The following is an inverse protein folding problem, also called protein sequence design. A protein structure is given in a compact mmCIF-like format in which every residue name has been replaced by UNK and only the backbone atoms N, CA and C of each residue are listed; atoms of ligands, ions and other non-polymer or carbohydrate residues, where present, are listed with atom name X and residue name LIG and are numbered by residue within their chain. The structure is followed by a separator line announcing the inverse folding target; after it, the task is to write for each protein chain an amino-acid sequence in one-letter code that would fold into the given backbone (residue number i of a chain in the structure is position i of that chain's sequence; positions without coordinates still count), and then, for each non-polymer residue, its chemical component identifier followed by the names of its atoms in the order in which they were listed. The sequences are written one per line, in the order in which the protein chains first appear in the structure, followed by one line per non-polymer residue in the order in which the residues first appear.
data_IF_598631254619
#
_entry.id   IF_598631254619
#
_cell.length_a   1.000
_cell.length_b   1.000
_cell.length_c   1.000
_cell.angle_alpha   90.00
_cell.angle_beta   90.00
_cell.angle_gamma   90.00
#
_symmetry.space_group_name_H-M   'P 1'
#
loop_
_entity.id
_entity.type
_entity.pdbx_description
1 polymer ?
#
# COMPACT_ATOMS: atom_id res chain seq x y z
N UNK A 1 9.85 7.66 -1.45
CA UNK A 1 8.39 7.87 -1.62
C UNK A 1 7.09 7.48 -1.39
N UNK A 2 7.46 6.08 -0.93
CA UNK A 2 6.31 5.43 0.03
C UNK A 2 6.02 5.87 0.75
N UNK A 3 6.84 6.30 1.86
CA UNK A 3 6.81 6.62 3.33
C UNK A 3 6.53 8.39 3.33
N UNK A 4 7.38 9.02 2.49
CA UNK A 4 6.41 10.45 2.13
C UNK A 4 5.15 10.28 1.62
N UNK A 5 4.55 9.78 0.56
CA UNK A 5 3.17 9.48 -0.06
C UNK A 5 2.68 8.48 1.71
N UNK A 6 2.88 8.01 2.26
CA UNK A 6 1.81 7.39 3.23
C UNK A 6 1.75 8.43 4.45
N UNK A 7 3.01 9.05 4.64
CA UNK A 7 2.95 10.60 5.51
C UNK A 7 1.81 11.38 5.19
N UNK A 8 1.99 11.80 3.99
CA UNK A 8 1.48 13.00 3.45
C UNK A 8 -0.33 12.67 3.73
N UNK A 9 -0.84 11.08 3.40
CA UNK A 9 -2.34 10.83 3.82
C UNK A 9 -2.26 10.34 4.90
N UNK A 10 -1.42 10.29 5.63
CA UNK A 10 -2.08 8.98 7.09
C UNK A 10 -1.62 10.54 8.20
N UNK A 11 -0.73 11.21 7.97
CA UNK A 11 -0.18 12.20 8.83
C UNK A 11 -1.18 12.85 9.63
N UNK A 12 -2.40 14.01 8.59
CA UNK A 12 -2.94 14.90 9.17
C UNK A 12 -3.99 13.85 10.01
N UNK A 13 -4.30 13.01 9.50
CA UNK A 13 -5.26 12.02 10.35
C UNK A 13 -4.77 11.97 11.33
N UNK A 14 -3.57 11.75 11.84
CA UNK A 14 -3.04 11.28 12.88
C UNK A 14 -2.95 12.61 14.38
N UNK A 15 -2.33 13.62 13.00
CA UNK A 15 -2.24 14.91 14.22
C UNK A 15 -3.78 15.53 14.48
N UNK A 16 -5.16 15.12 13.99
CA UNK A 16 -6.43 15.13 14.81
C UNK A 16 -6.74 14.06 15.50
N UNK A 17 -6.40 12.86 15.19
CA UNK A 17 -6.40 11.78 16.65
C UNK A 17 -5.41 12.38 17.75
N UNK A 18 -4.83 13.47 17.62
CA UNK A 18 -3.82 14.07 18.89
C UNK A 18 -2.31 13.40 19.04
N UNK A 19 -2.22 12.94 18.18
CA UNK A 19 -0.68 12.04 17.90
C UNK A 19 0.45 13.32 17.70
N UNK A 20 1.86 13.24 18.20
CA UNK A 20 2.98 14.27 18.20
C UNK A 20 3.52 14.09 16.87
N UNK A 21 3.42 14.76 15.57
CA UNK A 21 4.22 15.10 14.76
C UNK A 21 5.35 14.03 14.61
N UNK A 22 6.46 14.39 15.13
CA UNK A 22 8.07 13.65 15.22
C UNK A 22 7.53 11.83 15.55
N UNK A 23 6.69 11.93 16.14
CA UNK A 23 6.20 10.02 16.49
C UNK A 23 5.64 9.45 15.35
N UNK A 24 4.63 10.37 14.61
CA UNK A 24 3.75 9.99 13.55
C UNK A 24 5.05 10.03 12.25
N UNK A 25 5.73 10.75 11.90
CA UNK A 25 6.82 10.58 11.21
C UNK A 25 8.02 9.41 11.46
N UNK A 26 8.23 8.98 12.61
CA UNK A 26 9.22 7.91 13.29
C UNK A 26 8.83 6.76 12.62
N UNK A 27 7.15 6.71 12.95
CA UNK A 27 6.15 5.56 13.01
C UNK A 27 6.24 5.16 10.81
N UNK A 28 5.65 6.08 10.43
CA UNK A 28 5.26 6.02 9.14
C UNK A 28 7.10 5.53 8.44
N UNK A 29 8.00 6.21 8.57
CA UNK A 29 9.55 5.72 8.04
C UNK A 29 9.86 4.26 8.90
N UNK A 30 9.39 3.90 10.06
CA UNK A 30 10.03 3.05 10.32
C UNK A 30 9.41 1.85 9.95
N UNK A 31 7.66 1.96 9.68
CA UNK A 31 7.25 0.70 9.09
C UNK A 31 7.07 0.80 7.51
N UNK A 32 7.49 1.57 6.51
CA UNK A 32 8.00 1.98 5.55
C UNK A 32 8.32 0.65 4.82
N UNK A 33 9.71 -0.32 5.62
CA UNK A 33 10.06 -1.32 5.16
C UNK A 33 9.06 -2.87 4.88
N UNK A 34 8.62 -2.55 5.94
CA UNK A 34 6.96 -3.61 5.84
C UNK A 34 6.91 -3.81 4.26
N UNK A 35 6.62 -2.67 3.21
CA UNK A 35 5.80 -2.74 1.73
C UNK A 35 7.20 -3.18 1.20
N UNK A 36 8.24 -2.95 1.06
CA UNK A 36 9.00 -3.69 0.69
C UNK A 36 9.38 -5.03 1.00
N UNK A 37 9.01 -5.37 2.02
CA UNK A 37 9.36 -7.40 2.26
C UNK A 37 7.90 -8.20 1.78
N UNK A 38 6.38 -7.52 2.10
CA UNK A 38 5.26 -8.24 1.63
C UNK A 38 5.25 -7.76 0.28
N UNK A 39 4.89 -8.91 0.03
CA UNK A 39 4.20 -8.72 -1.63
C UNK A 39 3.15 -8.17 -1.99
N UNK A 40 3.01 -7.45 -3.18
CA UNK A 40 3.66 -7.39 -4.06
C UNK A 40 5.06 -6.26 -3.65
N UNK A 41 5.56 -6.43 -4.21
CA UNK A 41 7.08 -5.59 -3.53
C UNK A 41 8.24 -5.59 -5.03
N UNK A 42 8.06 -4.67 -5.54
CA UNK A 42 9.17 -3.71 -6.23
C UNK A 42 10.71 -4.48 -6.43
N UNK A 43 10.86 -4.10 -5.25
CA UNK A 43 12.50 -4.91 -4.89
C UNK A 43 12.62 -6.19 -4.76
N UNK A 44 11.68 -6.87 -4.59
CA UNK A 44 11.45 -8.46 -4.87
C UNK A 44 11.98 -8.73 -6.42
N UNK A 45 10.73 -7.80 -7.34
CA UNK A 45 11.03 -8.16 -8.80
C UNK A 45 11.99 -7.81 -9.33
N UNK A 46 13.09 -6.51 -9.00
CA UNK A 46 14.14 -5.75 -9.55
C UNK A 46 14.95 -6.69 -9.08
N UNK A 47 15.25 -7.84 -7.92
CA UNK A 47 16.02 -8.36 -7.80
C UNK A 47 16.02 -9.71 -8.27
N UNK A 48 14.44 -10.22 -8.57
CA UNK A 48 14.43 -11.38 -9.04
C UNK A 48 15.04 -11.26 -10.54
N UNK A 49 15.18 -10.06 -11.92
CA UNK A 49 15.65 -9.78 -12.72
C UNK A 49 16.71 -9.64 -13.11
N UNK A 50 17.60 -9.40 -11.95
CA UNK A 50 19.10 -8.81 -11.61
C UNK A 50 19.97 -10.39 -11.43
N UNK A 51 19.37 -11.13 -10.74
CA UNK A 51 19.84 -12.57 -9.84
C UNK A 51 19.87 -13.39 -11.07
N UNK A 52 19.20 -13.25 -12.41
CA UNK A 52 19.32 -13.65 -13.36
C UNK A 52 18.81 -15.63 -13.54
N UNK A 53 17.52 -15.35 -12.80
CA UNK A 53 16.64 -16.51 -12.91
C UNK A 53 15.82 -16.84 -11.47
N UNK A 54 16.11 -15.84 -10.36
CA UNK A 54 14.90 -16.39 -9.70
C UNK A 54 13.63 -16.36 -9.67
N UNK A 55 12.96 -16.99 -9.04
CA UNK A 55 11.42 -16.52 -8.86
C UNK A 55 10.75 -16.14 -8.21
N UNK A 56 9.90 -14.85 -9.11
CA UNK A 56 9.27 -13.97 -7.94
C UNK A 56 8.78 -14.64 -7.45
N UNK A 57 7.64 -15.57 -7.72
CA UNK A 57 6.76 -16.07 -6.82
C UNK A 57 7.31 -16.86 -5.64
N UNK A 58 8.64 -17.18 -5.86
CA UNK A 58 9.43 -17.67 -4.51
C UNK A 58 10.15 -16.78 -3.80
N UNK A 59 10.54 -15.32 -4.07
CA UNK A 59 10.56 -14.81 -3.89
C UNK A 59 9.26 -14.13 -2.55
N UNK A 60 8.28 -14.15 -3.38
CA UNK A 60 6.90 -13.58 -2.75
C UNK A 60 6.46 -14.40 -1.58
N UNK A 61 6.80 -15.59 -1.80
CA UNK A 61 6.71 -16.16 -0.39
C UNK A 61 7.68 -16.77 0.51
N UNK A 62 8.90 -15.77 0.03
CA UNK A 62 9.82 -16.14 1.14
C UNK A 62 9.48 -14.77 1.73
N UNK A 63 8.75 -13.70 1.58
CA UNK A 63 9.12 -12.16 1.94
C UNK A 63 7.95 -12.63 3.13
N UNK A 64 6.88 -13.04 2.91
CA UNK A 64 5.71 -12.89 4.12
C UNK A 64 6.58 -13.24 5.76
N UNK A 65 7.36 -13.75 5.82
CA UNK A 65 7.82 -14.62 7.55
C UNK A 65 8.47 -13.16 7.66
N UNK A 66 9.40 -12.62 7.00
CA UNK A 66 10.19 -11.70 7.48
C UNK A 66 9.76 -10.30 7.38
N UNK A 67 8.97 -10.38 6.93
CA UNK A 67 7.80 -8.70 6.53
C UNK A 67 6.70 -9.03 7.42
N UNK A 68 6.00 -10.23 8.34
CA UNK A 68 5.31 -10.44 9.20
C UNK A 68 6.07 -10.11 10.49
N UNK A 69 7.01 -10.71 10.58
CA UNK A 69 8.03 -10.50 12.38
C UNK A 69 8.44 -9.16 11.75
N UNK A 70 8.70 -8.36 11.09
CA UNK A 70 8.80 -6.65 11.34
C UNK A 70 7.41 -5.67 11.64
N UNK A 71 6.73 -6.12 10.98
CA UNK A 71 5.48 -5.20 11.05
C UNK A 71 4.68 -5.46 12.61
N UNK A 72 5.18 -7.33 13.28
CA UNK A 72 4.74 -7.14 14.57
C UNK A 72 5.85 -6.78 15.26
N UNK A 73 6.87 -6.34 15.37
CA UNK A 73 8.30 -5.84 16.00
C UNK A 73 7.37 -4.66 15.87
N UNK A 74 7.35 -3.76 14.82
CA UNK A 74 6.88 -2.65 14.63
C UNK A 74 5.60 -2.48 15.36
N UNK A 75 4.75 -2.83 15.57
CA UNK A 75 3.05 -2.73 16.35
C UNK A 75 3.32 -3.19 18.01
N UNK A 76 4.34 -3.95 18.14
CA UNK A 76 4.75 -3.97 19.67
C UNK A 76 5.22 -2.61 20.37
N UNK A 77 6.34 -2.17 19.99
CA UNK A 77 6.80 -1.17 19.89
C UNK A 77 6.14 0.80 20.23
N UNK A 78 5.45 0.31 18.72
CA UNK A 78 4.53 1.35 19.01
C UNK A 78 3.45 1.38 19.86
N UNK A 79 2.59 0.54 20.36
CA UNK A 79 1.83 -0.15 21.10
C UNK A 79 2.21 -0.01 22.59
N UNK A 80 3.54 -0.14 22.85
CA UNK A 80 3.98 0.12 24.26
C UNK A 80 4.18 1.98 24.47
N UNK A 81 4.82 2.68 23.41
CA UNK A 81 4.91 3.67 23.55
C UNK A 81 4.03 4.81 23.16
N UNK A 82 2.39 3.94 22.48
CA UNK A 82 1.41 5.02 22.70
C UNK A 82 0.68 4.92 24.00
N UNK A 83 0.90 3.77 24.48
CA UNK A 83 0.14 3.32 25.94
C UNK A 83 1.25 4.12 27.07
N UNK A 84 2.09 4.04 26.86
CA UNK A 84 3.23 5.29 27.73
C UNK A 84 3.19 6.93 27.90
N UNK A 85 2.73 7.07 26.44
CA UNK A 85 2.01 8.37 26.14
C UNK A 85 0.77 8.70 26.13
N UNK A 86 0.05 7.55 26.89
CA UNK A 86 -1.51 7.92 27.15
C UNK A 86 -2.61 8.56 25.88
N UNK A 87 -2.35 7.78 24.47
CA UNK A 87 -2.53 8.12 23.20
C UNK A 87 -3.63 7.08 23.09
N UNK A 88 -4.74 7.30 23.15
CA UNK A 88 -6.51 6.70 23.12
C UNK A 88 -6.83 7.27 21.99
N UNK A 89 -7.41 5.97 21.14
CA UNK A 89 -8.59 7.00 20.33
C UNK A 89 -9.64 7.32 21.19
N UNK A 90 -9.97 8.45 20.39
CA UNK A 90 -11.33 9.24 20.94
C UNK A 90 -12.51 9.43 20.06
N UNK A 91 -12.31 8.16 18.97
CA UNK A 91 -13.81 8.25 18.41
C UNK A 91 -13.90 6.45 18.73
N UNK A 92 -15.50 5.87 19.02
CA UNK A 92 -15.52 4.50 19.84
C UNK A 92 -16.83 4.63 18.32
N UNK A 93 -16.35 3.66 17.50
CA UNK A 93 -17.40 3.48 16.17
C UNK A 93 -18.26 2.17 16.81
N UNK A 94 -19.71 2.35 16.73
CA UNK A 94 -20.59 1.49 16.85
C UNK A 94 -20.33 -0.22 16.14
N UNK A 95 -20.25 -1.33 16.77
CA UNK A 95 -20.30 -2.52 15.48
C UNK A 95 -21.04 -2.30 13.98
N UNK A 96 -21.98 -1.99 13.79
CA UNK A 96 -22.59 -1.60 12.45
C UNK A 96 -22.17 -0.59 11.43
N UNK A 97 -21.31 0.29 12.30
CA UNK A 97 -20.55 1.50 11.59
C UNK A 97 -19.11 1.20 11.51
N UNK A 98 -18.63 0.16 12.11
CA UNK A 98 -17.40 -0.88 11.86
C UNK A 98 -17.48 -2.16 10.47
N UNK A 99 -18.82 -2.87 10.63
CA UNK A 99 -18.90 -3.44 9.39
C UNK A 99 -18.98 -3.12 8.08
N UNK A 100 -19.49 -1.65 7.94
CA UNK A 100 -19.82 -0.87 6.91
C UNK A 100 -18.72 -0.73 6.15
N UNK A 101 -17.94 0.00 6.98
CA UNK A 101 -16.40 0.34 6.71
C UNK A 101 -15.69 -0.68 6.35
N UNK A 102 -15.54 -2.27 6.92
CA UNK A 102 -14.75 -3.18 6.44
C UNK A 102 -15.59 -3.54 4.85
N UNK A 103 -16.58 -3.82 4.70
CA UNK A 103 -17.72 -3.87 3.82
C UNK A 103 -17.03 -2.97 2.31
N UNK A 104 -17.22 -2.15 2.84
CA UNK A 104 -16.52 -0.67 1.75
C UNK A 104 -15.16 -1.02 1.39
N UNK A 105 -14.25 -1.29 2.24
CA UNK A 105 -12.67 -2.06 2.49
C UNK A 105 -12.08 -3.57 1.60
N UNK A 106 -13.69 -3.67 1.79
CA UNK A 106 -13.21 -5.57 0.59
C UNK A 106 -12.98 -5.68 -0.65
N UNK A 107 -13.74 -4.43 -1.22
CA UNK A 107 -13.36 -4.44 -2.52
C UNK A 107 -11.65 -4.00 -3.05
N UNK A 108 -10.99 -3.43 -2.33
CA UNK A 108 -9.77 -2.88 -2.55
C UNK A 108 -8.80 -3.94 -1.61
N UNK A 109 -9.61 -5.05 -0.74
CA UNK A 109 -8.59 -5.66 -0.14
C UNK A 109 -8.49 -7.05 -1.07
N UNK A 110 -9.64 -7.65 -1.76
CA UNK A 110 -9.85 -8.20 -2.97
C UNK A 110 -8.79 -8.43 -4.44
N UNK A 111 -8.03 -6.67 -4.67
CA UNK A 111 -7.41 -6.90 -5.62
C UNK A 111 -6.02 -7.49 -5.04
N UNK A 112 -5.88 -7.40 -3.81
CA UNK A 112 -4.27 -7.77 -3.60
C UNK A 112 -4.44 -9.23 -3.75
N UNK A 113 -5.57 -10.21 -3.40
CA UNK A 113 -5.54 -11.32 -3.57
C UNK A 113 -5.70 -12.10 -4.78
N UNK A 114 -6.47 -11.21 -5.64
CA UNK A 114 -6.48 -11.68 -7.09
C UNK A 114 -4.61 -11.47 -7.47
N UNK A 115 -4.35 -9.77 -7.37
CA UNK A 115 -2.96 -10.16 -8.04
C UNK A 115 -1.94 -10.65 -7.51
N UNK A 116 -1.62 -10.74 -5.92
CA UNK A 116 -0.75 -11.78 -5.42
C UNK A 116 -1.14 -13.30 -5.69
N UNK A 117 -2.49 -13.63 -5.78
CA UNK A 117 -3.06 -14.75 -6.21
C UNK A 117 -2.77 -15.44 -7.00
N UNK A 118 -3.13 -14.65 -8.64
CA UNK A 118 -2.47 -14.95 -9.06
C UNK A 118 -1.21 -15.10 -9.96
N UNK A 119 -0.18 -14.27 -9.62
CA UNK A 119 1.46 -13.98 -9.39
C UNK A 119 1.78 -15.73 -9.11
N UNK A 120 1.28 -16.03 -7.83
CA UNK A 120 2.04 -17.13 -6.78
C UNK A 120 1.04 -18.40 -7.62
N UNK A 121 -0.14 -18.66 -7.72
CA UNK A 121 -0.43 -19.20 -8.89
C UNK A 121 -0.35 -19.87 -10.02
N UNK A 122 1.15 -19.05 -10.17
CA UNK A 122 1.31 -18.58 -11.83
C UNK A 122 0.40 -18.56 -13.34
N UNK A 123 -0.73 -17.93 -12.77
CA UNK A 123 -1.52 -17.56 -13.50
C UNK A 123 -1.18 -16.28 -14.19
N UNK A 124 -0.50 -15.38 -13.43
CA UNK A 124 0.41 -14.31 -14.03
C UNK A 124 1.71 -14.19 -13.93
N UNK A 125 2.32 -13.25 -14.61
CA UNK A 125 3.37 -12.92 -14.48
C UNK A 125 3.22 -11.42 -13.52
N UNK A 126 4.62 -11.04 -13.48
CA UNK A 126 4.34 -9.77 -12.62
C UNK A 126 4.07 -8.40 -13.38
N UNK A 127 4.46 -8.14 -14.93
CA UNK A 127 3.57 -7.09 -15.82
C UNK A 127 2.18 -7.30 -16.15
N UNK A 128 1.69 -8.80 -16.14
CA UNK A 128 0.28 -9.05 -16.39
C UNK A 128 -0.27 -8.73 -14.87
N UNK A 129 0.01 -9.10 -13.69
CA UNK A 129 -0.52 -8.91 -12.39
C UNK A 129 -0.75 -7.33 -12.26
N UNK A 130 0.27 -6.57 -12.71
CA UNK A 130 0.47 -4.65 -12.80
C UNK A 130 -0.74 -4.30 -13.50
N UNK A 131 -1.12 -5.07 -14.66
CA UNK A 131 -1.73 -4.36 -15.74
C UNK A 131 -3.19 -4.95 -14.60
N UNK A 132 -3.83 -5.66 -14.58
CA UNK A 132 -4.87 -6.33 -13.93
C UNK A 132 -5.11 -5.35 -12.69
N UNK A 133 -4.19 -5.35 -11.78
CA UNK A 133 -4.24 -4.40 -10.56
C UNK A 133 -4.61 -2.98 -11.40
N UNK A 134 -4.24 -2.22 -12.15
CA UNK A 134 -4.44 -0.95 -12.67
C UNK A 134 -5.91 -0.97 -13.25
N UNK A 135 -6.69 -1.50 -14.40
CA UNK A 135 -7.69 -2.14 -14.70
C UNK A 135 -8.70 -2.31 -13.59
N UNK A 136 -8.57 -3.54 -12.41
CA UNK A 136 -9.33 -3.37 -11.17
C UNK A 136 -9.59 -2.11 -10.56
N UNK A 137 -8.26 -1.14 -9.87
CA UNK A 137 -8.53 -0.10 -9.50
C UNK A 137 -9.32 0.95 -9.78
N UNK A 138 -9.06 1.48 -11.29
CA UNK A 138 -9.91 2.52 -12.62
C UNK A 138 -11.45 1.69 -12.17
N UNK A 139 -11.71 0.07 -12.69
CA UNK A 139 -12.98 -0.20 -12.44
C UNK A 139 -13.72 0.49 -11.02
N UNK A 140 -13.18 0.06 -10.16
CA UNK A 140 -13.25 0.28 -8.32
C UNK A 140 -13.41 1.88 -8.61
N UNK A 141 -12.48 2.98 -9.15
CA UNK A 141 -12.42 3.96 -8.54
C UNK A 141 -13.55 4.74 -9.46
N UNK A 142 -14.39 4.63 -10.98
CA UNK A 142 -15.24 4.47 -11.93
C UNK A 142 -16.73 4.39 -11.37
N UNK A 143 -16.90 2.81 -11.03
CA UNK A 143 -18.02 2.32 -10.81
C UNK A 143 -18.72 1.89 -9.86
N UNK A 144 -17.56 1.42 -7.99
CA UNK A 144 -18.00 1.37 -7.07
C UNK A 144 -18.00 2.66 -6.29
N UNK A 145 -16.81 3.51 -6.13
CA UNK A 145 -16.53 4.31 -5.45
C UNK A 145 -17.07 6.03 -5.75
N UNK A 146 -17.14 5.54 -7.18
CA UNK A 146 -17.42 7.31 -8.10
C UNK A 146 -16.84 8.42 -7.82
N UNK A 147 -15.39 8.08 -7.32
CA UNK A 147 -14.33 8.99 -6.73
C UNK A 147 -13.68 9.89 -8.04
N UNK A 148 -13.49 8.90 -9.17
CA UNK A 148 -13.09 10.02 -10.45
C UNK A 148 -14.22 10.06 -11.59
N UNK A 149 -14.53 10.93 -12.35
CA UNK A 149 -15.05 11.45 -13.61
C UNK A 149 -14.56 10.88 -14.32
N UNK A 150 -14.81 10.25 -15.41
CA UNK A 150 -14.08 9.75 -16.72
C UNK A 150 -13.22 11.05 -17.17
N UNK A 151 -13.94 11.84 -17.38
CA UNK A 151 -13.19 13.44 -18.17
C UNK A 151 -12.11 13.95 -17.32
N UNK A 152 -11.39 13.53 -15.74
CA UNK A 152 -10.48 13.09 -15.18
C UNK A 152 -9.65 12.27 -15.85
N UNK A 153 -10.17 11.62 -16.30
CA UNK A 153 -8.69 10.37 -16.55
C UNK A 153 -7.64 10.45 -17.66
N UNK A 154 -7.63 11.63 -18.62
CA UNK A 154 -6.83 12.16 -19.52
C UNK A 154 -5.54 13.00 -18.20
N UNK A 155 -6.20 13.56 -17.35
CA UNK A 155 -4.92 14.46 -16.43
C UNK A 155 -4.63 13.71 -15.49
N UNK A 156 -5.26 12.52 -15.07
CA UNK A 156 -4.47 11.46 -14.20
C UNK A 156 -3.28 10.77 -14.94
N UNK A 157 -3.85 10.28 -15.82
CA UNK A 157 -2.39 9.64 -16.93
C UNK A 157 -1.64 10.99 -17.36
N UNK A 158 -1.74 12.28 -17.75
CA UNK A 158 -0.85 13.14 -17.72
C UNK A 158 -0.12 13.16 -16.44
N UNK A 159 -0.58 13.12 -15.32
CA UNK A 159 0.11 13.18 -14.22
C UNK A 159 1.00 12.24 -13.93
N UNK A 160 1.11 11.07 -14.09
CA UNK A 160 1.59 10.04 -14.67
C UNK A 160 2.90 10.13 -15.31
N UNK A 161 2.79 11.06 -16.16
CA UNK A 161 3.31 11.39 -17.31
C UNK A 161 4.86 12.27 -16.76
N UNK A 162 5.17 13.21 -17.16
CA UNK A 162 6.15 14.07 -17.51
C UNK A 162 5.59 15.28 -16.96
N UNK A 163 6.07 15.54 -15.30
CA UNK A 163 5.62 17.20 -15.36
C UNK A 163 6.51 18.18 -15.93
N UNK A 164 6.18 19.18 -15.70
CA UNK A 164 7.13 20.50 -16.31
C UNK A 164 8.40 21.12 -15.34
N UNK A 165 8.32 20.19 -14.11
CA UNK A 165 9.38 19.86 -13.64
C UNK A 165 10.34 18.49 -13.21
N UNK A 166 10.19 17.45 -14.05
CA UNK A 166 10.63 16.34 -14.12
C UNK A 166 9.98 15.04 -14.18
N UNK A 167 10.57 14.13 -14.52
CA UNK A 167 9.58 12.51 -14.97
C UNK A 167 9.26 12.48 -13.75
N UNK A 168 7.83 11.96 -13.23
CA UNK A 168 7.19 11.61 -12.20
C UNK A 168 7.65 9.96 -12.57
N UNK A 169 9.16 9.42 -11.99
CA UNK A 169 8.96 8.50 -12.36
C UNK A 169 8.72 7.55 -10.75
N UNK A 170 7.77 7.79 -9.97
CA UNK A 170 7.34 7.46 -8.79
C UNK A 170 6.21 6.42 -9.10
N UNK A 171 5.08 6.97 -9.87
CA UNK A 171 4.36 5.87 -10.21
C UNK A 171 4.28 4.81 -11.55
N UNK A 172 5.54 5.19 -12.04
CA UNK A 172 5.91 3.66 -12.79
C UNK A 172 6.78 2.55 -12.03
N UNK A 173 7.44 3.09 -11.18
CA UNK A 173 8.54 1.98 -10.31
C UNK A 173 7.32 1.68 -9.36
N UNK A 174 6.15 1.31 -9.31
CA UNK A 174 5.02 1.21 -8.52
C UNK A 174 4.13 -0.16 -9.52
N UNK A 175 3.70 0.39 -10.36
CA UNK A 175 3.65 -0.40 -12.05
C UNK A 175 4.38 -1.51 -12.71
N UNK A 176 5.92 -1.11 -12.05
CA UNK A 176 6.38 -2.20 -13.54
C UNK A 176 7.48 -3.25 -12.31
#
# INVERSE_FOLDING_TARGET
AAASAMGAIIGPVEEEEGYDKNFSAAVNIATAPTGLLIPPSNVMITFAMVSGGTSIAALFMAGYIPGILWGLACMIVIYVYAKKRGYTSSKRYALKEKTKIILEALPCLLMIIIVIGGIIGGIFTATEGAIVAVVYSLILSLVFYKSIKVSELPKLLERAGMSKKGSITGLYTVLV
#
